data_IF_407709376288
#
_entry.id   IF_407709376288
#
_cell.length_a   1.000
_cell.length_b   1.000
_cell.length_c   1.000
_cell.angle_alpha   90.00
_cell.angle_beta   90.00
_cell.angle_gamma   90.00
#
_symmetry.space_group_name_H-M   'P 1'
#
loop_
_entity.id
_entity.type
_entity.pdbx_description
1 polymer ?
#
# COMPACT_ATOMS: atom_id res chain seq x y z
N UNK A 1 23.52 15.76 -15.57
CA UNK A 1 23.24 14.12 -16.02
C UNK A 1 21.93 13.90 -15.08
N UNK A 2 20.88 13.25 -16.22
CA UNK A 2 19.97 12.92 -16.14
C UNK A 2 19.51 12.02 -15.45
N UNK A 3 19.19 11.95 -14.10
CA UNK A 3 18.68 10.05 -13.14
C UNK A 3 17.05 9.77 -13.79
N UNK A 4 17.37 9.31 -14.41
CA UNK A 4 15.78 8.72 -15.23
C UNK A 4 15.36 7.83 -13.82
N UNK A 5 14.44 8.25 -13.32
CA UNK A 5 13.30 7.74 -12.46
C UNK A 5 12.33 6.74 -12.93
N UNK A 6 12.63 5.43 -12.95
CA UNK A 6 12.03 4.48 -13.25
C UNK A 6 10.96 3.92 -12.02
N UNK A 7 10.17 4.60 -12.59
CA UNK A 7 8.22 4.40 -11.71
C UNK A 7 8.03 3.33 -11.50
N UNK A 8 8.06 2.43 -10.04
CA UNK A 8 6.94 1.39 -9.84
C UNK A 8 8.41 0.20 -9.02
N UNK A 9 9.64 0.42 -9.05
CA UNK A 9 10.62 -0.61 -8.57
C UNK A 9 10.99 -0.33 -7.12
N UNK A 10 10.68 -1.51 -6.30
CA UNK A 10 11.12 -1.25 -4.81
C UNK A 10 12.95 -1.04 -5.26
N UNK A 11 13.34 0.37 -4.97
CA UNK A 11 14.88 0.41 -5.05
C UNK A 11 15.39 0.57 -3.55
N UNK A 12 16.53 0.00 -3.35
CA UNK A 12 17.11 0.39 -1.80
C UNK A 12 17.68 1.74 -2.00
N UNK A 13 17.26 2.34 -0.55
CA UNK A 13 17.37 3.85 -0.41
C UNK A 13 18.91 4.09 -0.72
N UNK A 14 19.14 4.62 -2.02
CA UNK A 14 20.89 4.55 -2.30
C UNK A 14 21.47 5.74 -1.61
N UNK A 15 21.23 6.09 -0.44
CA UNK A 15 21.29 7.16 0.98
C UNK A 15 21.49 5.84 1.61
N UNK A 16 23.36 6.05 2.53
CA UNK A 16 23.57 5.32 3.88
C UNK A 16 22.55 4.48 4.70
N UNK A 17 22.28 3.62 5.46
CA UNK A 17 21.37 3.06 6.09
C UNK A 17 21.43 3.65 7.32
N UNK A 18 21.46 4.87 7.44
CA UNK A 18 21.51 6.07 8.40
C UNK A 18 21.46 7.52 7.77
N UNK A 19 20.39 7.66 6.65
CA UNK A 19 20.35 8.93 6.35
C UNK A 19 19.60 9.48 7.69
N UNK A 20 19.96 10.59 8.25
CA UNK A 20 18.75 11.32 9.02
C UNK A 20 17.42 11.20 8.69
N UNK A 21 16.86 11.53 7.68
CA UNK A 21 15.75 11.30 7.02
C UNK A 21 15.11 9.67 7.32
N UNK A 22 14.99 8.82 7.42
CA UNK A 22 15.42 7.66 7.20
C UNK A 22 15.09 7.44 9.42
N UNK A 23 16.18 7.36 9.93
CA UNK A 23 16.22 7.75 11.27
C UNK A 23 14.77 8.69 11.30
N UNK A 24 14.47 9.95 11.06
CA UNK A 24 13.30 10.29 11.98
C UNK A 24 11.35 10.10 11.11
N UNK A 25 12.16 9.30 10.17
CA UNK A 25 10.61 8.28 9.03
C UNK A 25 10.49 7.59 10.95
N UNK A 26 11.81 6.44 10.69
CA UNK A 26 11.44 5.20 11.56
C UNK A 26 10.95 6.28 12.81
N UNK A 27 11.50 7.13 13.44
CA UNK A 27 11.29 7.33 15.23
C UNK A 27 9.85 7.87 15.23
N UNK A 28 9.42 8.63 13.52
CA UNK A 28 7.73 8.69 13.63
C UNK A 28 6.80 7.55 13.89
N UNK A 29 7.46 6.37 13.32
CA UNK A 29 6.54 4.88 13.00
C UNK A 29 6.42 4.48 14.49
N UNK A 30 7.86 4.61 14.88
CA UNK A 30 7.29 4.25 16.22
C UNK A 30 6.49 5.37 17.42
N UNK A 31 6.77 6.21 17.57
CA UNK A 31 6.17 7.20 18.30
C UNK A 31 4.75 6.94 17.90
N UNK A 32 3.78 6.98 16.43
CA UNK A 32 2.51 7.09 16.13
C UNK A 32 2.54 5.55 16.76
N UNK A 33 3.40 4.21 16.91
CA UNK A 33 2.72 3.00 16.99
C UNK A 33 2.25 2.91 18.56
N UNK A 34 3.52 3.96 19.37
CA UNK A 34 3.57 3.57 21.06
C UNK A 34 1.99 4.83 21.50
N UNK A 35 1.79 5.69 20.47
CA UNK A 35 0.54 6.18 20.38
C UNK A 35 -0.84 5.78 20.71
N UNK A 36 -0.67 4.96 19.17
CA UNK A 36 -2.01 3.91 18.61
C UNK A 36 -2.41 2.59 19.61
N UNK A 37 -1.43 1.95 20.13
CA UNK A 37 -1.26 0.68 20.28
C UNK A 37 -1.04 0.99 22.14
N UNK A 38 -0.79 2.23 22.38
CA UNK A 38 0.03 2.67 24.22
C UNK A 38 0.92 1.75 24.21
N UNK A 39 1.64 0.87 23.22
CA UNK A 39 3.07 0.33 23.44
C UNK A 39 4.56 1.30 24.07
N UNK A 40 5.12 0.32 24.26
CA UNK A 40 6.48 0.98 25.07
C UNK A 40 7.83 0.60 24.28
N UNK A 41 7.48 1.27 22.64
CA UNK A 41 8.65 0.24 21.80
C UNK A 41 9.78 1.55 22.27
N UNK A 42 11.05 1.35 22.17
CA UNK A 42 11.80 2.24 21.85
C UNK A 42 12.94 2.00 20.91
N UNK A 43 12.89 2.99 19.73
CA UNK A 43 13.50 2.94 18.84
C UNK A 43 15.23 2.65 19.24
N UNK A 44 16.08 1.68 18.27
CA UNK A 44 17.67 1.72 18.42
C UNK A 44 17.89 2.32 17.25
N UNK A 45 17.86 1.61 16.23
CA UNK A 45 18.28 1.92 14.20
C UNK A 45 17.32 1.66 14.04
N UNK A 46 18.07 1.80 11.96
CA UNK A 46 17.71 1.72 11.19
C UNK A 46 18.25 0.32 10.48
N UNK A 47 17.74 -0.92 10.44
CA UNK A 47 18.17 -2.04 9.78
C UNK A 47 18.39 -1.86 8.55
N UNK A 48 17.28 -1.87 7.67
CA UNK A 48 16.59 -1.86 6.05
C UNK A 48 16.14 -0.38 5.99
N UNK A 49 16.61 -0.26 4.62
CA UNK A 49 15.56 0.98 3.93
C UNK A 49 15.49 1.18 2.87
N UNK A 50 13.97 0.70 1.99
CA UNK A 50 13.54 0.64 0.94
C UNK A 50 12.80 1.70 0.34
N UNK A 51 12.71 2.05 -0.72
CA UNK A 51 11.83 3.12 -1.03
C UNK A 51 10.68 2.70 -2.47
N UNK A 52 9.78 3.06 -2.05
CA UNK A 52 8.99 2.65 -3.35
C UNK A 52 8.16 3.92 -3.50
N UNK A 53 8.11 4.04 -5.09
CA UNK A 53 7.75 5.24 -5.69
C UNK A 53 6.01 4.71 -6.51
N UNK A 54 5.44 5.22 -5.23
CA UNK A 54 3.70 5.05 -5.55
C UNK A 54 2.65 6.77 -6.06
N UNK A 55 1.26 7.01 -5.55
CA UNK A 55 1.23 8.08 -5.50
C UNK A 55 2.07 9.00 -4.28
N UNK A 56 2.96 8.81 -4.41
CA UNK A 56 4.10 9.44 -3.12
C UNK A 56 5.32 8.70 -2.97
N UNK A 57 6.05 8.68 -2.14
CA UNK A 57 6.72 8.28 -1.43
C UNK A 57 7.00 6.95 -0.25
N UNK A 58 6.80 5.73 -0.56
CA UNK A 58 6.01 4.69 0.30
C UNK A 58 7.65 4.42 0.62
N UNK A 59 8.03 4.78 2.07
CA UNK A 59 9.49 4.62 2.44
C UNK A 59 9.13 2.87 3.44
N UNK A 60 9.65 1.90 3.13
CA UNK A 60 9.90 0.49 3.65
C UNK A 60 11.11 0.30 5.03
N UNK A 61 10.79 0.64 6.07
CA UNK A 61 12.20 1.10 6.82
C UNK A 61 11.80 -1.08 7.81
N UNK A 62 13.00 -1.31 8.07
CA UNK A 62 13.50 -2.20 9.25
C UNK A 62 13.94 -1.47 10.05
N UNK A 63 13.40 -1.14 11.12
CA UNK A 63 13.64 -0.60 12.20
C UNK A 63 14.20 -1.71 13.49
N UNK A 64 14.97 -1.31 14.28
CA UNK A 64 15.36 -2.34 15.61
C UNK A 64 15.15 -2.04 16.54
N UNK A 65 14.10 -2.00 17.42
CA UNK A 65 13.36 -1.52 18.37
C UNK A 65 13.33 -2.27 19.95
N UNK A 66 13.43 -1.93 21.08
CA UNK A 66 13.83 -2.59 22.26
C UNK A 66 12.23 -2.55 22.84
N UNK A 67 11.27 -3.68 22.84
CA UNK A 67 9.66 -3.24 23.39
C UNK A 67 9.79 -4.68 24.60
N UNK A 68 9.50 -3.95 25.86
CA UNK A 68 9.76 -4.80 27.50
C UNK A 68 10.99 -5.14 27.69
N UNK A 69 12.45 -5.15 26.96
CA UNK A 69 13.63 -4.88 27.99
C UNK A 69 14.17 -6.00 26.45
N UNK A 70 13.33 -6.57 25.38
CA UNK A 70 13.70 -7.44 24.23
C UNK A 70 14.46 -6.56 22.79
N UNK A 71 15.23 -7.02 22.39
CA UNK A 71 15.86 -6.25 20.90
C UNK A 71 14.76 -7.56 20.16
N UNK A 72 13.68 -6.18 19.33
CA UNK A 72 12.90 -6.41 18.04
C UNK A 72 13.19 -6.17 16.75
N UNK A 73 12.80 -6.81 15.86
CA UNK A 73 12.98 -5.76 14.65
C UNK A 73 11.09 -5.56 14.09
N UNK A 74 11.44 -4.75 13.26
CA UNK A 74 9.85 -4.23 13.27
C UNK A 74 10.04 -3.59 12.09
N UNK A 75 8.85 -4.11 10.67
CA UNK A 75 8.90 -3.57 9.58
C UNK A 75 7.82 -2.15 9.40
N UNK A 76 8.19 -0.67 9.19
CA UNK A 76 7.63 0.37 9.53
C UNK A 76 7.35 0.41 7.94
N UNK A 77 6.10 0.91 7.22
CA UNK A 77 5.56 1.42 6.34
C UNK A 77 5.16 2.74 6.65
N UNK A 78 6.54 3.96 5.53
CA UNK A 78 5.77 5.20 6.00
C UNK A 78 5.34 5.90 4.63
N UNK A 79 4.39 6.45 4.56
CA UNK A 79 4.12 7.02 3.10
C UNK A 79 3.78 8.36 2.95
N UNK A 80 4.71 9.63 2.35
CA UNK A 80 4.33 10.40 2.44
C UNK A 80 4.44 11.48 0.91
N UNK A 81 3.75 12.21 1.16
CA UNK A 81 3.44 12.93 0.15
C UNK A 81 3.72 14.70 -0.15
N UNK A 82 5.03 14.26 -0.77
CA UNK A 82 5.50 16.25 -0.52
C UNK A 82 4.41 17.60 -0.84
N UNK A 83 3.63 16.71 -1.66
CA UNK A 83 2.62 17.97 -2.35
C UNK A 83 1.50 18.18 -1.65
N UNK A 84 1.86 17.14 -1.13
CA UNK A 84 0.14 17.77 -0.04
C UNK A 84 0.64 17.92 1.61
N UNK A 85 2.13 17.88 1.67
CA UNK A 85 2.35 17.61 3.30
C UNK A 85 2.00 16.84 3.86
N UNK A 86 2.03 15.60 3.42
CA UNK A 86 0.89 13.92 4.03
C UNK A 86 2.29 13.20 4.46
N UNK A 87 1.91 12.78 5.58
CA UNK A 87 3.04 11.61 6.26
C UNK A 87 2.69 11.06 6.96
N UNK A 88 2.25 9.87 6.82
CA UNK A 88 1.20 8.70 7.66
C UNK A 88 2.12 7.59 7.28
N UNK A 89 1.98 6.84 8.88
CA UNK A 89 2.14 5.28 9.30
C UNK A 89 1.34 4.49 8.65
N UNK A 90 1.78 3.80 7.28
CA UNK A 90 0.68 2.55 6.81
C UNK A 90 0.59 1.55 7.33
N UNK A 91 1.45 0.90 7.63
CA UNK A 91 1.92 -0.40 8.60
C UNK A 91 3.17 -0.46 9.67
N UNK A 92 2.93 -1.35 10.94
CA UNK A 92 4.33 -1.34 11.48
C UNK A 92 3.72 -2.80 12.01
N UNK A 93 4.75 -3.80 11.69
CA UNK A 93 4.60 -5.31 11.88
C UNK A 93 5.93 -5.26 12.98
N UNK A 94 5.74 -6.55 14.00
CA UNK A 94 7.08 -7.16 14.12
C UNK A 94 7.65 -8.27 13.01
N UNK A 95 8.65 -7.87 12.74
CA UNK A 95 9.54 -8.54 11.64
C UNK A 95 9.91 -9.48 12.08
N UNK A 96 10.12 -10.04 13.29
CA UNK A 96 10.67 -11.02 14.45
C UNK A 96 11.88 -10.89 14.87
N UNK A 97 12.38 -12.09 16.11
CA UNK A 97 13.45 -11.72 17.12
C UNK A 97 15.08 -11.45 16.16
N UNK A 98 15.23 -10.88 16.55
CA UNK A 98 17.04 -10.62 15.62
C UNK A 98 17.94 -11.93 16.33
N UNK A 99 17.11 -12.39 17.28
CA UNK A 99 17.91 -13.80 17.67
C UNK A 99 16.98 -15.22 18.05
N UNK A 100 16.56 -15.68 16.91
CA UNK A 100 16.04 -17.06 17.16
C UNK A 100 15.85 -17.59 15.75
N UNK A 101 16.55 -18.19 15.04
CA UNK A 101 16.84 -19.67 14.36
C UNK A 101 15.51 -20.16 15.18
N UNK A 102 15.00 -20.36 14.08
CA UNK A 102 14.17 -22.11 14.15
C UNK A 102 13.48 -22.39 15.55
N UNK A 103 12.03 -22.34 16.12
CA UNK A 103 11.17 -23.48 15.91
C UNK A 103 10.22 -23.83 15.39
N UNK A 104 10.97 -24.79 14.15
CA UNK A 104 9.82 -25.72 13.61
C UNK A 104 9.86 -26.67 14.22
N UNK A 105 8.89 -26.73 15.01
CA UNK A 105 8.68 -27.74 15.43
C UNK A 105 7.65 -28.70 14.45
N UNK A 106 8.84 -29.70 14.02
CA UNK A 106 8.64 -30.68 12.52
C UNK A 106 7.53 -31.19 13.10
N UNK A 107 6.17 -30.98 12.80
CA UNK A 107 5.03 -31.96 12.76
C UNK A 107 4.42 -32.09 11.37
N UNK A 108 5.39 -32.89 10.24
CA UNK A 108 3.92 -33.53 9.69
C UNK A 108 2.62 -32.64 8.40
N UNK A 109 3.42 -32.16 7.77
CA UNK A 109 2.68 -33.16 6.21
C UNK A 109 2.89 -31.72 4.69
N UNK A 110 3.58 -32.20 4.03
CA UNK A 110 3.68 -31.17 2.75
C UNK A 110 2.92 -30.79 2.24
N UNK A 111 3.02 -29.10 1.83
CA UNK A 111 2.61 -28.36 0.63
C UNK A 111 3.70 -27.71 0.48
N UNK A 112 4.32 -27.85 -0.84
CA UNK A 112 4.46 -26.45 -1.81
C UNK A 112 4.01 -25.46 -1.47
N UNK A 113 3.92 -24.19 -1.71
CA UNK A 113 3.86 -23.16 -2.58
C UNK A 113 4.56 -22.05 -1.91
N UNK A 114 5.41 -21.25 -2.30
CA UNK A 114 6.03 -20.78 -3.27
C UNK A 114 6.25 -19.33 -2.48
N UNK A 115 7.04 -18.65 -1.64
CA UNK A 115 7.51 -17.56 -0.69
C UNK A 115 7.28 -16.16 -1.13
N UNK A 116 6.08 -16.16 -0.28
CA UNK A 116 5.45 -14.44 0.09
C UNK A 116 6.01 -13.41 -1.13
N UNK A 117 5.51 -13.01 -2.04
CA UNK A 117 5.20 -11.81 -2.71
C UNK A 117 3.75 -11.25 -1.79
N UNK A 118 3.75 -10.07 -2.16
CA UNK A 118 2.14 -9.42 -1.63
C UNK A 118 0.83 -10.40 -2.42
N UNK A 119 -0.07 -10.85 -1.85
CA UNK A 119 -0.76 -11.75 -2.64
C UNK A 119 -1.56 -11.49 -3.19
N UNK A 120 -1.18 -10.86 -4.76
CA UNK A 120 -2.34 -10.06 -5.60
C UNK A 120 -3.81 -11.11 -6.31
N UNK A 121 -4.77 -10.84 -5.41
CA UNK A 121 -5.53 -11.88 -5.51
C UNK A 121 -6.21 -11.11 -6.53
N UNK A 122 -6.57 -11.51 -7.61
CA UNK A 122 -7.50 -11.79 -8.95
C UNK A 122 -8.29 -11.61 -8.00
N UNK A 123 -10.01 -10.51 -8.21
CA UNK A 123 -11.05 -10.66 -7.50
C UNK A 123 -11.91 -10.69 -8.86
N UNK A 124 -13.06 -11.46 -8.46
CA UNK A 124 -14.46 -11.89 -9.52
C UNK A 124 -14.75 -10.49 -9.75
N UNK A 125 -14.72 -10.27 -11.09
CA UNK A 125 -15.52 -8.85 -11.75
C UNK A 125 -16.87 -8.82 -11.18
N UNK A 126 -17.61 -10.04 -10.36
CA UNK A 126 -19.25 -9.55 -10.25
C UNK A 126 -19.22 -9.88 -9.01
N UNK A 127 -18.00 -9.49 -8.03
CA UNK A 127 -18.20 -9.62 -6.62
C UNK A 127 -18.86 -7.90 -6.41
N UNK A 128 -19.87 -7.81 -5.51
CA UNK A 128 -20.53 -6.52 -4.85
C UNK A 128 -19.62 -5.86 -4.10
N UNK A 129 -18.78 -6.15 -3.52
CA UNK A 129 -17.29 -5.10 -2.96
C UNK A 129 -16.83 -4.61 -4.68
N UNK A 130 -16.41 -5.11 -5.50
CA UNK A 130 -15.83 -4.92 -6.64
C UNK A 130 -16.71 -3.99 -7.74
N UNK A 131 -18.18 -4.24 -7.41
CA UNK A 131 -19.26 -3.44 -8.30
C UNK A 131 -19.58 -2.21 -7.47
N UNK A 132 -19.86 -2.19 -6.03
CA UNK A 132 -19.80 -1.11 -4.95
C UNK A 132 -19.04 -0.22 -5.66
N UNK A 133 -17.26 -0.28 -5.49
CA UNK A 133 -16.59 0.41 -5.29
C UNK A 133 -16.24 0.61 -6.74
N UNK A 134 -16.41 0.24 -7.92
CA UNK A 134 -16.64 0.19 -9.32
C UNK A 134 -17.91 1.81 -9.57
N UNK A 135 -18.80 1.33 -9.13
CA UNK A 135 -19.54 2.92 -9.18
C UNK A 135 -19.96 3.78 -8.35
N UNK A 136 -19.17 3.30 -6.77
CA UNK A 136 -17.97 4.61 -6.28
C UNK A 136 -17.26 5.21 -7.26
N UNK A 137 -16.43 4.60 -8.27
CA UNK A 137 -15.47 5.27 -8.53
C UNK A 137 -15.97 5.86 -9.97
N UNK A 138 -16.84 5.38 -10.76
CA UNK A 138 -17.47 6.34 -11.70
C UNK A 138 -18.23 7.60 -11.37
N UNK A 139 -18.63 7.56 -10.50
CA UNK A 139 -19.62 8.42 -9.41
C UNK A 139 -18.35 9.84 -9.62
N UNK A 140 -17.45 9.27 -8.79
CA UNK A 140 -16.34 10.04 -8.61
C UNK A 140 -15.81 10.75 -10.36
N UNK A 141 -15.52 9.43 -11.59
CA UNK A 141 -15.44 9.94 -12.48
C UNK A 141 -16.36 11.12 -13.04
N UNK A 142 -17.30 11.27 -12.55
CA UNK A 142 -18.53 11.81 -13.14
C UNK A 142 -18.55 13.75 -12.46
N UNK A 143 -18.34 13.22 -11.18
CA UNK A 143 -17.97 14.59 -10.30
C UNK A 143 -16.47 15.51 -10.66
N UNK A 144 -15.31 15.00 -10.90
CA UNK A 144 -14.36 15.24 -11.26
C UNK A 144 -14.48 15.30 -12.75
N UNK A 145 -14.95 15.02 -13.66
CA UNK A 145 -15.11 15.52 -15.02
C UNK A 145 -16.09 16.26 -15.41
N UNK A 146 -15.39 17.45 -16.10
CA UNK A 146 -16.80 19.03 -16.19
C UNK A 146 -17.04 17.99 -17.25
N UNK A 147 -17.84 16.54 -17.58
CA UNK A 147 -18.63 16.56 -18.35
C UNK A 147 -20.25 16.22 -18.41
N UNK A 148 -20.65 17.09 -19.33
CA UNK A 148 -22.30 17.52 -19.63
C UNK A 148 -23.03 16.07 -19.97
N UNK A 149 -22.01 14.90 -20.37
CA UNK A 149 -22.92 13.37 -20.35
C UNK A 149 -22.88 12.82 -19.54
N UNK A 150 -23.41 11.90 -18.53
CA UNK A 150 -22.91 10.80 -17.53
C UNK A 150 -22.24 9.61 -18.54
N UNK A 151 -21.23 9.18 -17.40
CA UNK A 151 -20.19 7.92 -17.55
C UNK A 151 -21.24 6.58 -16.91
N UNK A 152 -21.97 6.52 -17.78
CA UNK A 152 -21.87 4.81 -17.55
C UNK A 152 -21.15 3.73 -17.33
N UNK A 153 -20.92 2.74 -16.05
CA UNK A 153 -19.88 1.78 -16.45
C UNK A 153 -20.71 0.73 -17.10
N UNK A 154 -19.53 0.06 -18.23
CA UNK A 154 -20.24 -0.48 -18.97
C UNK A 154 -19.68 -2.22 -18.57
N UNK A 155 -18.27 -2.00 -18.95
CA UNK A 155 -17.89 -3.73 -18.23
C UNK A 155 -16.45 -3.20 -17.09
N UNK A 156 -16.65 -3.95 -16.29
CA UNK A 156 -15.11 -4.18 -15.40
C UNK A 156 -14.16 -5.29 -16.25
N UNK A 157 -13.13 -4.35 -16.46
CA UNK A 157 -12.23 -5.37 -17.90
C UNK A 157 -11.02 -6.04 -16.77
N UNK A 158 -10.86 -5.50 -15.53
CA UNK A 158 -9.99 -6.26 -14.67
C UNK A 158 -9.90 -5.96 -13.38
N UNK A 159 -10.08 -6.80 -12.27
CA UNK A 159 -10.00 -6.34 -11.28
C UNK A 159 -9.27 -7.20 -10.10
N UNK A 160 -7.89 -6.39 -9.70
CA UNK A 160 -7.67 -6.75 -8.24
C UNK A 160 -7.62 -6.38 -7.28
N UNK A 161 -7.38 -7.26 -6.05
CA UNK A 161 -7.29 -6.80 -4.68
C UNK A 161 -5.95 -7.16 -4.41
N UNK A 162 -5.23 -5.99 -3.09
CA UNK A 162 -4.15 -6.17 -2.38
C UNK A 162 -4.79 -6.18 -0.89
N UNK A 163 -5.08 -7.01 -0.13
CA UNK A 163 -5.81 -7.20 0.72
C UNK A 163 -4.38 -6.63 1.92
N UNK A 164 -4.44 -5.53 2.56
CA UNK A 164 -3.65 -5.72 3.62
C UNK A 164 -4.13 -5.61 4.81
N UNK A 165 -3.54 -5.21 5.89
CA UNK A 165 -4.34 -5.41 7.47
C UNK A 165 -5.26 -4.45 8.13
N UNK A 166 -5.03 -3.47 7.21
CA UNK A 166 -5.50 -2.36 7.55
C UNK A 166 -6.35 -1.54 6.33
N UNK A 167 -6.71 -1.99 5.13
CA UNK A 167 -6.86 -1.55 3.86
C UNK A 167 -6.71 -2.32 3.03
N UNK A 168 -8.36 -2.76 2.03
CA UNK A 168 -8.06 -3.41 1.17
C UNK A 168 -7.42 -2.66 -0.14
N UNK A 169 -6.78 -2.91 -0.86
CA UNK A 169 -6.57 -1.76 -2.08
C UNK A 169 -7.32 -2.61 -3.32
N UNK A 170 -7.91 -2.08 -4.14
CA UNK A 170 -8.30 -2.49 -5.45
C UNK A 170 -7.92 -1.65 -6.58
N UNK A 171 -7.28 -2.27 -7.66
CA UNK A 171 -7.01 -1.84 -8.84
C UNK A 171 -8.13 -2.45 -9.44
N UNK A 172 -8.78 -1.73 -10.33
CA UNK A 172 -9.51 -2.28 -11.84
C UNK A 172 -9.57 -0.88 -13.00
N UNK A 173 -9.48 -1.64 -14.23
CA UNK A 173 -9.51 -1.46 -15.14
C UNK A 173 -11.17 -1.08 -15.45
N UNK A 174 -12.06 0.37 -15.49
CA UNK A 174 -13.32 0.21 -15.93
C UNK A 174 -13.15 0.33 -17.35
N UNK A 175 -14.65 -0.05 -18.21
CA UNK A 175 -15.08 0.69 -19.31
C UNK A 175 -15.91 1.19 -19.08
N UNK A 176 -16.02 2.82 -19.12
CA UNK A 176 -17.71 3.37 -18.96
C UNK A 176 -17.23 3.64 -20.54
N UNK A 177 -18.99 4.46 -20.73
CA UNK A 177 -19.48 4.84 -21.85
C UNK A 177 -19.73 6.38 -21.13
N UNK A 178 -19.89 7.48 -22.59
CA UNK A 178 -20.11 8.56 -22.49
C UNK A 178 -20.83 8.65 -23.56
N UNK A 179 -21.99 9.21 -24.05
CA UNK A 179 -22.42 9.20 -25.00
C UNK A 179 -22.56 8.42 -26.02
N UNK A 180 -21.64 8.32 -26.84
CA UNK A 180 -21.32 7.42 -28.14
C UNK A 180 -19.71 6.63 -28.23
N UNK A 181 -19.04 7.13 -27.48
CA UNK A 181 -18.09 7.39 -26.92
C UNK A 181 -17.35 6.01 -25.71
N UNK A 182 -16.52 5.19 -26.28
CA UNK A 182 -16.33 3.74 -24.92
C UNK A 182 -14.74 5.08 -24.78
N UNK A 183 -14.66 4.56 -23.28
CA UNK A 183 -13.31 4.94 -22.89
C UNK A 183 -12.90 4.01 -21.81
N UNK A 184 -11.54 3.69 -21.58
CA UNK A 184 -11.05 2.70 -20.21
C UNK A 184 -10.48 3.48 -19.03
N UNK A 185 -10.59 3.60 -17.79
CA UNK A 185 -10.05 4.14 -16.72
C UNK A 185 -9.81 2.97 -16.11
N UNK A 186 -8.26 3.13 -15.92
CA UNK A 186 -7.50 2.73 -14.34
C UNK A 186 -8.08 3.35 -13.37
N UNK A 187 -8.55 2.54 -12.28
CA UNK A 187 -8.88 2.98 -10.49
C UNK A 187 -8.25 2.95 -10.02
N UNK A 188 -7.96 2.93 -8.79
CA UNK A 188 -7.39 2.64 -7.59
C UNK A 188 -8.56 3.45 -6.54
N UNK A 189 -9.17 2.29 -5.95
CA UNK A 189 -10.20 2.37 -4.64
C UNK A 189 -9.21 1.86 -3.45
N UNK A 190 -9.05 2.42 -2.27
CA UNK A 190 -8.57 1.95 -0.79
C UNK A 190 -10.29 1.70 -0.05
N UNK A 191 -10.21 -0.05 -0.01
CA UNK A 191 -10.83 0.12 1.30
C UNK A 191 -10.80 -0.10 2.47
N UNK A 192 -11.30 0.71 3.76
CA UNK A 192 -10.33 0.74 4.86
C UNK A 192 -11.86 -0.20 5.59
N UNK A 193 -10.86 -0.98 6.69
CA UNK A 193 -12.04 -1.47 7.50
C UNK A 193 -13.26 -1.06 8.37
N UNK A 194 -13.13 0.65 8.03
CA UNK A 194 -14.30 1.41 8.04
C UNK A 194 -15.77 1.23 7.82
N UNK A 195 -15.17 0.58 6.46
CA UNK A 195 -16.25 0.58 5.40
C UNK A 195 -16.25 1.76 4.35
N UNK A 196 -15.62 2.38 4.62
CA UNK A 196 -15.14 3.57 3.57
C UNK A 196 -14.12 3.28 1.98
N UNK A 197 -14.97 3.51 1.45
CA UNK A 197 -14.46 3.76 -0.11
C UNK A 197 -13.41 5.31 -0.31
N UNK A 198 -12.13 5.15 -0.52
CA UNK A 198 -11.28 6.27 -1.10
C UNK A 198 -10.63 6.09 -2.05
N UNK A 199 -11.36 6.59 -3.35
CA UNK A 199 -10.99 6.36 -5.02
C UNK A 199 -9.05 7.66 -5.04
N UNK A 200 -8.14 6.62 -4.55
CA UNK A 200 -6.61 7.05 -4.29
C UNK A 200 -5.84 7.39 -5.55
N UNK A 201 -6.70 7.12 -6.93
CA UNK A 201 -5.96 7.08 -8.55
C UNK A 201 -7.02 7.09 -9.37
N UNK A 202 -6.95 7.75 -10.20
CA UNK A 202 -7.81 7.62 -11.53
C UNK A 202 -6.89 7.93 -12.62
N UNK A 203 -6.48 7.43 -13.83
CA UNK A 203 -6.09 8.05 -15.21
C UNK A 203 -7.08 7.21 -16.07
N UNK A 204 -7.13 7.90 -17.29
CA UNK A 204 -8.10 7.27 -18.61
C UNK A 204 -6.97 6.54 -19.23
N UNK A 205 -7.04 5.69 -19.45
CA UNK A 205 -6.65 4.79 -20.44
C UNK A 205 -6.54 4.84 -22.19
N UNK A 206 -5.90 5.54 -22.44
CA UNK A 206 -5.62 6.19 -23.69
C UNK A 206 -5.22 5.22 -25.14
N UNK A 207 -5.34 4.07 -24.92
CA UNK A 207 -4.75 2.74 -24.96
C UNK A 207 -5.76 2.11 -26.69
#
# INVERSE_FOLDING_TARGET
MATTTTLGGVRPSQGSQNSVELENLARFAVDEHNKKENAMVEFVRVVKASEQVVAGTLHHLTVEAVDAGKKKLYEAKVWVKPWMNFKELQEFKHAGDADSSASFTACDLGAKKDVHGPMLQAVATNDPVVQDAADHAVKNIQQRSNSLLPYELKEIVHANAEVLEDFAKLNMVLKVKRGDKEEKFKVEVHHKNEGTYHVNHMEQDQS
#
